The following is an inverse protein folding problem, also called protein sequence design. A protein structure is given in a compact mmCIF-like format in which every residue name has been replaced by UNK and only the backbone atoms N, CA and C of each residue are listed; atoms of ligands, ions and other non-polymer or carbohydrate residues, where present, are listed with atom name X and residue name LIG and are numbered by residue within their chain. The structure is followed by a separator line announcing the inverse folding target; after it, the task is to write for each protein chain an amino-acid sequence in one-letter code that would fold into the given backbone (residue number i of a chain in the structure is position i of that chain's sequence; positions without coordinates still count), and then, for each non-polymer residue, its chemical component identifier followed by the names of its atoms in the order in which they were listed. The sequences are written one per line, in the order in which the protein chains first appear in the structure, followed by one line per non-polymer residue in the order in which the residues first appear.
data_IF_231058354005
#
_entry.id   IF_231058354005
#
_cell.length_a   1.000
_cell.length_b   1.000
_cell.length_c   1.000
_cell.angle_alpha   90.00
_cell.angle_beta   90.00
_cell.angle_gamma   90.00
#
_symmetry.space_group_name_H-M   'P 1'
#
loop_
_entity.id
_entity.type
_entity.pdbx_description
1 polymer ?
#
# COMPACT_ATOMS: atom_id res chain seq x y z
N UNK A 1 -10.40 -3.35 15.50
CA UNK A 1 -9.58 -2.22 14.49
C UNK A 1 -10.12 -1.36 15.10
N UNK A 2 -8.91 -0.35 15.60
CA UNK A 2 -9.38 1.10 16.06
C UNK A 2 -9.62 2.33 15.34
N UNK A 3 -10.27 3.01 15.14
CA UNK A 3 -10.43 4.48 14.68
C UNK A 3 -10.48 5.41 15.49
N UNK A 4 -9.99 6.45 15.15
CA UNK A 4 -9.81 8.09 15.76
C UNK A 4 -10.38 8.73 15.20
N UNK A 5 -11.30 9.39 15.19
CA UNK A 5 -11.85 10.44 13.79
C UNK A 5 -11.22 11.99 14.22
N UNK A 6 -10.36 12.17 13.84
CA UNK A 6 -9.27 13.36 13.46
C UNK A 6 -8.33 13.38 12.58
N UNK A 7 -7.92 14.88 11.71
CA UNK A 7 -6.82 14.68 11.44
C UNK A 7 -5.34 14.04 12.04
N UNK A 8 -4.78 13.54 10.93
CA UNK A 8 -3.36 12.93 11.63
C UNK A 8 -2.38 13.55 11.83
N UNK A 9 -1.95 13.03 12.64
CA UNK A 9 -0.66 13.72 13.42
C UNK A 9 0.73 12.66 13.35
N UNK A 10 1.76 13.33 13.20
CA UNK A 10 2.96 12.32 13.14
C UNK A 10 3.20 10.72 14.04
N UNK A 11 2.83 11.40 15.26
CA UNK A 11 3.20 10.70 16.75
C UNK A 11 1.85 9.46 15.93
N UNK A 12 1.17 9.45 15.21
CA UNK A 12 0.20 8.17 14.61
C UNK A 12 1.43 7.34 14.34
N UNK A 13 2.42 7.61 14.12
CA UNK A 13 3.47 6.60 12.88
C UNK A 13 4.14 6.01 14.26
N UNK A 14 4.20 5.94 15.63
CA UNK A 14 4.91 5.53 16.47
C UNK A 14 4.41 3.93 16.71
N UNK A 15 5.58 2.95 16.54
CA UNK A 15 5.79 2.05 16.76
C UNK A 15 4.78 0.77 14.86
N UNK A 16 4.66 2.08 13.93
CA UNK A 16 3.73 1.44 12.97
C UNK A 16 5.27 0.52 12.15
N UNK A 17 4.78 -0.15 10.91
CA UNK A 17 6.18 -0.55 10.22
C UNK A 17 5.77 -0.15 9.03
N UNK A 18 4.36 -0.14 8.39
CA UNK A 18 3.93 0.63 7.37
C UNK A 18 2.57 1.63 7.70
N UNK A 19 2.62 2.20 6.61
CA UNK A 19 1.51 3.51 6.80
C UNK A 19 0.37 3.64 5.06
N UNK A 20 -0.77 3.60 4.92
CA UNK A 20 -1.49 3.91 3.67
C UNK A 20 -1.55 5.44 4.32
N UNK A 21 -1.39 6.04 3.05
CA UNK A 21 -2.10 7.95 3.06
C UNK A 21 -3.07 7.77 1.87
N UNK A 22 -4.15 7.38 1.89
CA UNK A 22 -5.35 7.49 1.09
C UNK A 22 -6.55 7.95 1.29
N UNK A 23 -5.83 9.28 1.75
CA UNK A 23 -7.11 10.79 1.82
C UNK A 23 -7.47 11.47 0.70
N UNK A 24 -8.14 12.14 0.94
CA UNK A 24 -8.69 13.21 -0.15
C UNK A 24 -8.01 14.08 -0.36
N UNK A 25 -7.09 14.58 0.59
CA UNK A 25 -6.00 15.61 0.95
C UNK A 25 -4.73 15.38 0.25
N UNK A 26 -4.03 15.97 -0.98
CA UNK A 26 -2.99 15.40 -1.68
C UNK A 26 -1.72 16.15 -0.75
N UNK A 27 -1.91 17.30 0.14
CA UNK A 27 -1.16 17.97 0.81
C UNK A 27 -0.85 16.86 2.52
N UNK A 28 -2.13 16.58 2.63
CA UNK A 28 -2.06 15.68 3.86
C UNK A 28 -1.81 13.79 3.45
N UNK A 29 -1.89 13.63 2.18
CA UNK A 29 -1.01 12.15 1.87
C UNK A 29 0.48 12.37 1.87
N UNK A 30 0.76 13.39 1.50
CA UNK A 30 2.16 13.81 0.95
C UNK A 30 3.44 14.11 2.32
N UNK A 31 2.74 14.88 3.33
CA UNK A 31 2.79 14.64 4.25
C UNK A 31 3.16 14.09 5.24
N UNK A 32 2.06 12.85 5.03
CA UNK A 32 1.94 11.12 5.63
C UNK A 32 3.87 11.24 5.24
N UNK A 33 3.84 11.08 3.99
CA UNK A 33 4.98 10.16 3.24
C UNK A 33 6.29 10.96 3.48
N UNK A 34 6.49 12.35 4.21
CA UNK A 34 7.24 12.62 4.57
C UNK A 34 7.86 12.95 6.13
N UNK A 35 6.75 12.27 6.80
CA UNK A 35 6.90 11.38 8.55
C UNK A 35 6.93 10.35 8.40
N UNK A 36 6.83 9.68 7.37
CA UNK A 36 6.86 8.12 7.36
C UNK A 36 8.37 7.89 7.08
N UNK A 37 8.73 8.84 6.00
CA UNK A 37 10.48 8.70 5.59
C UNK A 37 11.33 8.66 6.75
N UNK A 38 10.88 9.98 7.57
CA UNK A 38 11.70 10.38 8.48
C UNK A 38 11.76 9.87 9.81
N UNK A 39 10.45 8.42 9.79
CA UNK A 39 10.39 7.86 10.99
C UNK A 39 10.72 6.49 10.49
N UNK A 40 11.56 5.95 9.57
CA UNK A 40 11.60 4.14 9.02
C UNK A 40 10.09 3.51 8.58
N UNK A 41 9.26 4.51 8.26
CA UNK A 41 8.21 3.86 8.49
C UNK A 41 8.25 3.64 6.79
N UNK A 42 7.19 2.23 5.94
CA UNK A 42 7.27 2.45 4.88
C UNK A 42 6.01 2.70 4.16
N UNK A 43 5.74 4.04 3.30
CA UNK A 43 4.38 4.81 3.08
C UNK A 43 3.90 4.32 1.82
N UNK A 44 2.98 3.94 1.54
CA UNK A 44 1.94 3.62 0.72
C UNK A 44 1.00 4.68 0.10
N UNK A 45 1.58 5.57 -0.64
CA UNK A 45 0.22 7.25 -1.08
C UNK A 45 -0.81 6.53 -2.19
N UNK A 46 -1.68 6.81 -1.90
CA UNK A 46 -2.97 6.28 -2.75
C UNK A 46 -2.99 7.15 -4.38
N UNK A 47 -2.48 8.54 -4.37
CA UNK A 47 -2.55 9.17 -5.03
C UNK A 47 -1.36 10.09 -5.93
N UNK A 48 0.00 8.86 -5.88
CA UNK A 48 0.91 9.50 -5.63
C UNK A 48 1.87 8.10 -5.70
N UNK A 49 2.18 7.11 -6.83
CA UNK A 49 3.29 6.26 -7.01
C UNK A 49 4.86 6.38 -6.82
N UNK A 50 5.38 7.89 -7.12
CA UNK A 50 6.73 8.23 -7.03
C UNK A 50 7.23 8.33 -5.37
N UNK A 51 5.86 8.60 -4.76
CA UNK A 51 6.50 8.95 -3.43
C UNK A 51 6.26 7.11 -2.48
N UNK A 52 5.47 6.21 -3.47
CA UNK A 52 5.34 4.98 -2.82
C UNK A 52 6.81 4.56 -2.09
N UNK A 53 6.99 3.95 -0.67
CA UNK A 53 8.05 2.78 -0.81
C UNK A 53 7.33 1.47 -1.13
N UNK A 54 6.55 1.15 -1.23
CA UNK A 54 5.77 -0.73 -1.69
C UNK A 54 4.65 -0.27 -2.25
N UNK A 55 4.56 -1.45 -3.44
CA UNK A 55 3.41 -1.50 -3.75
C UNK A 55 2.35 -2.65 -3.58
N UNK A 56 1.12 -2.41 -3.33
CA UNK A 56 -0.03 -3.37 -3.33
C UNK A 56 0.37 -4.34 -3.94
N UNK A 57 0.44 -5.95 -3.91
CA UNK A 57 0.84 -6.63 -4.93
C UNK A 57 -0.92 -6.84 -5.77
N UNK A 58 -1.13 -7.85 -7.04
CA UNK A 58 -2.28 -8.68 -6.93
C UNK A 58 -1.54 -10.14 -6.42
N UNK A 59 -3.23 -10.30 -5.41
CA UNK A 59 -2.71 -11.88 -4.85
C UNK A 59 -3.92 -12.81 -5.03
N UNK A 60 -2.77 -14.12 -5.07
CA UNK A 60 -3.58 -15.37 -5.42
C UNK A 60 -3.72 -16.50 -3.82
N UNK A 61 -4.89 -16.91 -3.26
CA UNK A 61 -4.97 -17.49 -2.24
C UNK A 61 -5.39 -18.81 -1.88
N UNK A 62 -4.69 -20.22 -2.13
CA UNK A 62 -5.44 -21.88 -2.29
C UNK A 62 -4.90 -22.15 -0.78
N UNK A 63 -5.89 -22.48 0.02
CA UNK A 63 -5.52 -23.20 1.45
C UNK A 63 -4.26 -22.45 1.88
N UNK A 64 -3.60 -23.41 2.00
CA UNK A 64 -2.49 -22.75 2.67
C UNK A 64 -0.87 -22.16 1.43
N UNK A 65 -1.45 -21.88 0.45
CA UNK A 65 -0.87 -21.49 -0.77
C UNK A 65 -1.00 -19.69 -1.20
N UNK A 66 0.23 -18.79 -0.64
CA UNK A 66 -0.04 -17.60 -1.18
C UNK A 66 0.87 -17.51 -2.30
N UNK A 67 0.30 -16.05 -3.46
CA UNK A 67 1.11 -16.01 -4.44
C UNK A 67 1.26 -14.47 -4.54
N UNK A 68 1.76 -13.74 -4.60
CA UNK A 68 1.93 -12.41 -4.65
C UNK A 68 2.60 -11.77 -6.13
N UNK A 69 1.70 -11.17 -7.13
CA UNK A 69 1.83 -10.85 -8.20
C UNK A 69 2.09 -9.24 -8.36
N UNK A 70 3.46 -8.96 -9.46
CA UNK A 70 3.67 -7.42 -9.32
C UNK A 70 4.37 -7.34 -10.48
N UNK A 71 4.01 -6.17 -10.96
CA UNK A 71 4.77 -6.00 -12.63
C UNK A 71 5.73 -4.37 -12.18
N UNK A 72 5.83 -4.28 -10.40
CA UNK A 72 6.81 -3.17 -10.01
C UNK A 72 5.88 -1.76 -10.74
N UNK A 73 4.26 -1.76 -10.72
CA UNK A 73 4.00 -0.50 -11.11
C UNK A 73 3.95 -0.26 -12.55
N UNK A 74 4.39 -0.89 -13.28
CA UNK A 74 4.38 -0.82 -14.78
C UNK A 74 2.97 -1.16 -15.22
N UNK A 75 2.56 -1.64 -14.82
CA UNK A 75 0.86 -2.39 -15.34
C UNK A 75 -0.30 -3.34 -14.30
N UNK A 76 -0.85 -2.39 -13.39
CA UNK A 76 -1.62 -3.14 -12.95
C UNK A 76 -2.65 -4.27 -13.80
N UNK A 77 -3.28 -4.21 -14.99
CA UNK A 77 -3.56 -4.92 -15.94
C UNK A 77 -2.99 -6.17 -15.96
N UNK A 78 -1.92 -6.33 -16.20
CA UNK A 78 -1.15 -7.48 -16.36
C UNK A 78 -1.28 -8.22 -15.41
N UNK A 79 -0.59 -7.62 -14.20
CA UNK A 79 -0.88 -8.12 -12.63
C UNK A 79 -2.49 -9.04 -12.30
N UNK A 80 -3.37 -8.28 -12.91
CA UNK A 80 -5.04 -8.51 -12.64
C UNK A 80 -5.38 -9.64 -13.25
N UNK A 81 -4.54 -10.22 -14.73
CA UNK A 81 -4.62 -11.01 -15.94
C UNK A 81 -4.07 -12.38 -15.26
N UNK A 82 -2.56 -12.00 -15.09
CA UNK A 82 -1.83 -13.17 -14.22
C UNK A 82 -2.73 -13.68 -13.07
N UNK A 83 -3.07 -13.07 -12.20
CA UNK A 83 -4.11 -12.99 -10.95
C UNK A 83 -4.90 -14.38 -11.39
N UNK A 84 -6.19 -13.53 -12.25
CA UNK A 84 -6.97 -14.40 -13.04
C UNK A 84 -6.89 -16.01 -13.55
N UNK A 85 -5.42 -15.95 -14.35
CA UNK A 85 -5.12 -17.07 -14.79
C UNK A 85 -4.60 -18.42 -13.38
N UNK A 86 -3.64 -18.12 -12.54
CA UNK A 86 -3.54 -18.71 -11.29
C UNK A 86 -4.91 -18.88 -10.45
N UNK A 87 -6.07 -18.19 -10.11
CA UNK A 87 -6.86 -18.78 -9.60
C UNK A 87 -7.80 -19.41 -9.91
N UNK A 88 -7.73 -19.40 -11.65
CA UNK A 88 -8.14 -21.09 -12.30
C UNK A 88 -7.36 -22.11 -12.31
N UNK A 89 -5.71 -22.30 -11.84
CA UNK A 89 -5.13 -22.96 -12.33
C UNK A 89 -4.94 -23.82 -10.39
N UNK A 90 -4.90 -22.67 -9.71
CA UNK A 90 -4.26 -22.85 -8.79
C UNK A 90 -5.46 -24.19 -7.64
#
# INVERSE_FOLDING_TARGET
MRVVPRRFRASDLAGAVLVFAATDDRLTNHRIGIAAKGKGVFANIADSAEECHFIVPARVQRGSIQVAISTGGESPRVSAELRRKLEDVL
#
